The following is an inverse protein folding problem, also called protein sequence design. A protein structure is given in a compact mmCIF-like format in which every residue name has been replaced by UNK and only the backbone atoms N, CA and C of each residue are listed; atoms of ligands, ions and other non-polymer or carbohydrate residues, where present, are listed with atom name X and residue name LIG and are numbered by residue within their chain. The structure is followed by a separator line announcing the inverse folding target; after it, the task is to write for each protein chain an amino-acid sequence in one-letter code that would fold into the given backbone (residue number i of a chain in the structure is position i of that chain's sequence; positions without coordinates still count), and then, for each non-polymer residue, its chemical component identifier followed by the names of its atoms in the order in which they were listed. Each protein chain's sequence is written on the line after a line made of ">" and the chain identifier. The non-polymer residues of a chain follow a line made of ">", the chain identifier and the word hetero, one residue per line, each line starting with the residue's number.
data_IF_676869305873
#
_entry.id   IF_676869305873
#
_cell.length_a   1.000
_cell.length_b   1.000
_cell.length_c   1.000
_cell.angle_alpha   90.00
_cell.angle_beta   90.00
_cell.angle_gamma   90.00
#
_symmetry.space_group_name_H-M   'P 1'
#
loop_
_entity.id
_entity.type
_entity.pdbx_description
1 polymer ?
#
# COMPACT_ATOMS: atom_id res chain seq x y z
N UNK A 1 -12.04 -0.06 -9.25
CA UNK A 1 -11.66 0.49 -8.38
C UNK A 1 -10.63 -0.25 -7.93
N UNK A 2 -9.30 0.20 -8.13
CA UNK A 2 -8.08 -0.32 -7.58
C UNK A 2 -7.12 0.66 -6.84
N UNK A 3 -6.40 0.11 -6.06
CA UNK A 3 -5.88 0.91 -5.17
C UNK A 3 -4.37 1.57 -5.74
N UNK A 4 -3.96 2.58 -5.52
CA UNK A 4 -2.57 3.34 -5.92
C UNK A 4 -1.69 4.09 -5.35
N UNK A 5 -0.64 3.60 -4.80
CA UNK A 5 -0.02 4.32 -3.65
C UNK A 5 1.75 4.17 -4.81
N UNK A 6 2.39 5.50 -4.60
CA UNK A 6 3.60 5.42 -5.63
C UNK A 6 4.08 5.20 -6.68
N UNK A 7 2.72 5.48 -7.09
CA UNK A 7 2.86 4.98 -8.95
C UNK A 7 2.07 3.04 -9.29
N UNK A 8 2.33 2.63 -8.01
CA UNK A 8 1.98 1.20 -8.37
C UNK A 8 0.90 1.31 -7.93
N UNK A 9 -0.13 0.18 -8.99
CA UNK A 9 -1.55 0.04 -9.01
C UNK A 9 -1.71 -1.59 -8.65
N UNK A 10 -3.10 -1.61 -8.07
CA UNK A 10 -2.94 -2.90 -7.43
C UNK A 10 -4.45 -3.13 -7.60
N UNK A 11 -5.13 -4.13 -7.35
CA UNK A 11 -6.84 -4.31 -7.59
C UNK A 11 -7.20 -4.47 -5.90
N UNK A 12 -6.46 -5.14 -5.30
CA UNK A 12 -6.97 -4.74 -3.43
C UNK A 12 -5.93 -4.50 -2.78
N UNK A 13 -6.43 -3.63 -1.63
CA UNK A 13 -5.03 -2.90 -0.70
C UNK A 13 -4.34 -4.13 0.17
N UNK A 14 -4.71 -5.12 0.36
CA UNK A 14 -4.04 -6.52 0.96
C UNK A 14 -2.83 -6.62 -0.31
N UNK A 15 -3.08 -6.93 -1.76
CA UNK A 15 -2.06 -6.98 -2.61
C UNK A 15 -0.92 -5.57 -2.56
N UNK A 16 -1.47 -4.73 -2.56
CA UNK A 16 -0.80 -3.42 -2.15
C UNK A 16 -0.19 -3.44 -1.17
N UNK A 17 -0.33 -3.77 0.20
CA UNK A 17 0.20 -3.86 1.66
C UNK A 17 1.23 -4.95 1.18
N UNK A 18 0.82 -6.31 0.61
CA UNK A 18 1.96 -7.05 0.80
C UNK A 18 2.95 -7.08 -0.41
N UNK A 19 2.77 -6.95 -1.72
CA UNK A 19 3.69 -6.37 -2.40
C UNK A 19 4.92 -5.01 -2.45
N UNK A 20 3.62 -3.95 -1.34
CA UNK A 20 4.95 -2.58 -1.19
C UNK A 20 5.63 -2.76 0.29
N UNK A 21 4.60 -3.20 1.16
CA UNK A 21 5.52 -3.34 2.44
C UNK A 21 7.51 -4.25 2.43
N UNK A 22 7.94 -4.80 1.07
CA UNK A 22 9.24 -5.24 0.76
C UNK A 22 9.89 -3.67 0.81
N UNK A 23 9.38 -2.75 0.38
CA UNK A 23 10.47 -1.27 0.00
C UNK A 23 10.07 -0.25 1.33
N UNK A 24 9.48 -0.90 2.21
CA UNK A 24 8.75 -0.14 3.47
C UNK A 24 9.40 -0.83 4.42
N UNK A 25 9.70 -2.18 4.74
CA UNK A 25 9.84 -3.19 5.46
C UNK A 25 11.35 -2.29 6.93
N UNK A 26 12.06 -1.59 6.33
CA UNK A 26 13.66 -0.88 6.62
C UNK A 26 12.73 0.15 7.29
N UNK A 27 12.22 0.81 6.86
CA UNK A 27 11.19 2.15 7.63
C UNK A 27 10.03 1.83 8.75
N UNK A 28 9.71 1.04 8.46
CA UNK A 28 8.74 1.23 8.91
C UNK A 28 7.97 -0.24 9.76
N UNK A 29 7.31 -0.70 10.73
CA UNK A 29 6.40 -2.28 10.88
C UNK A 29 5.12 -2.11 9.82
N UNK A 30 5.39 -3.60 9.40
CA UNK A 30 3.85 -3.68 8.70
C UNK A 30 2.63 -3.57 9.17
N UNK A 31 2.11 -3.19 10.43
CA UNK A 31 1.00 -2.39 11.19
C UNK A 31 1.32 -1.13 10.72
N UNK A 32 2.11 -0.43 11.15
CA UNK A 32 2.42 1.03 10.81
C UNK A 32 1.83 1.62 8.72
N UNK A 33 2.64 0.32 8.19
CA UNK A 33 2.53 0.57 6.79
C UNK A 33 1.11 0.33 6.33
N UNK A 34 0.56 -0.57 7.14
CA UNK A 34 -1.05 -0.60 6.96
C UNK A 34 -1.55 0.50 6.88
N UNK A 35 -1.45 0.83 8.13
CA UNK A 35 -2.43 1.99 8.20
C UNK A 35 -1.81 3.55 7.32
N UNK A 36 -0.51 3.34 6.80
CA UNK A 36 -0.06 4.32 5.93
C UNK A 36 -0.79 4.22 4.35
N UNK A 37 -0.75 2.96 3.92
CA UNK A 37 -1.28 2.33 2.45
C UNK A 37 -2.53 2.65 2.54
N UNK A 38 -3.19 2.56 3.59
CA UNK A 38 -4.64 3.02 3.60
C UNK A 38 -5.37 3.90 3.93
N UNK A 39 -4.46 5.07 4.28
CA UNK A 39 -4.51 6.37 4.17
C UNK A 39 -3.77 7.21 2.65
N UNK A 40 -2.85 6.79 2.76
CA UNK A 40 -2.62 7.33 1.60
C UNK A 40 -2.69 7.01 -0.12
N UNK A 41 -3.11 5.57 0.06
CA UNK A 41 -3.25 4.83 -1.14
C UNK A 41 -4.67 5.62 -1.40
N UNK A 42 -4.73 6.29 -3.12
CA UNK A 42 -5.44 6.45 -3.99
C UNK A 42 -6.49 5.44 -4.38
N UNK A 43 -7.98 5.56 -4.22
CA UNK A 43 -8.76 4.28 -4.63
C UNK A 43 -8.68 4.88 -6.24
N UNK A 44 -8.66 4.13 -7.68
CA UNK A 44 -8.82 4.75 -8.89
C UNK A 44 -9.92 3.88 -9.22
N UNK A 45 -10.68 4.19 -10.51
CA UNK A 45 -12.00 3.53 -10.94
C UNK A 45 -10.78 2.46 -12.43
#
# INVERSE_FOLDING_TARGET
>A
MAYKLDGAKFATLEELIDSMYVFYQDKMSKEEFEAYAKENAEQTD
#
